data_IF_030045735122
#
_entry.id   IF_030045735122
#
_cell.length_a   1.000
_cell.length_b   1.000
_cell.length_c   1.000
_cell.angle_alpha   90.00
_cell.angle_beta   90.00
_cell.angle_gamma   90.00
#
_symmetry.space_group_name_H-M   'P 1'
#
loop_
_entity.id
_entity.type
_entity.pdbx_description
1 polymer ?
#
# COMPACT_ATOMS: atom_id res chain seq x y z
N UNK A 1 -7.15 16.97 -14.50
CA UNK A 1 -6.82 15.89 -14.20
C UNK A 1 -8.24 14.75 -14.05
N UNK A 2 -7.62 13.84 -15.11
CA UNK A 2 -9.04 12.90 -15.82
C UNK A 2 -8.68 11.83 -14.82
N UNK A 3 -9.32 11.44 -13.80
CA UNK A 3 -9.34 10.36 -12.79
C UNK A 3 -9.91 9.11 -13.71
N UNK A 4 -9.09 8.34 -14.17
CA UNK A 4 -9.20 7.07 -14.48
C UNK A 4 -9.62 6.24 -14.07
N UNK A 5 -11.13 5.97 -14.57
CA UNK A 5 -11.64 5.03 -13.23
C UNK A 5 -10.59 3.79 -13.66
N UNK A 6 -10.57 3.19 -12.43
CA UNK A 6 -9.80 1.99 -12.41
C UNK A 6 -10.02 0.61 -13.19
N UNK A 7 -9.45 0.29 -14.00
CA UNK A 7 -9.96 -0.90 -14.50
C UNK A 7 -9.36 -2.19 -13.61
N UNK A 8 -10.43 -3.01 -13.29
CA UNK A 8 -10.34 -4.28 -12.42
C UNK A 8 -10.83 -5.93 -13.12
N UNK A 9 -10.03 -6.25 -12.63
CA UNK A 9 -9.09 -6.57 -12.01
C UNK A 9 -7.99 -5.85 -12.90
N UNK A 10 -6.71 -5.14 -12.06
CA UNK A 10 -5.51 -4.69 -12.90
C UNK A 10 -4.94 -4.90 -13.78
N UNK A 11 -4.07 -5.11 -14.84
CA UNK A 11 -3.33 -5.38 -15.50
C UNK A 11 -2.17 -5.14 -14.45
N UNK A 12 -0.81 -6.12 -15.32
CA UNK A 12 0.85 -5.54 -14.45
C UNK A 12 0.72 -4.24 -14.90
N UNK A 13 0.88 -3.70 -15.96
CA UNK A 13 1.00 -2.60 -16.68
C UNK A 13 0.36 -1.55 -15.98
N UNK A 14 -0.73 -1.33 -15.36
CA UNK A 14 -1.91 -0.54 -14.49
C UNK A 14 -1.99 -0.58 -13.25
N UNK A 15 -1.48 -1.85 -12.51
CA UNK A 15 -0.50 -2.01 -11.45
C UNK A 15 0.49 -1.45 -11.28
N UNK A 16 2.06 -1.64 -12.07
CA UNK A 16 3.13 -0.69 -11.98
C UNK A 16 2.80 0.88 -11.95
N UNK A 17 1.57 1.20 -12.81
CA UNK A 17 1.21 2.84 -12.75
C UNK A 17 0.96 3.15 -11.68
N UNK A 18 -0.32 2.58 -11.28
CA UNK A 18 -0.84 3.28 -9.50
C UNK A 18 -0.34 2.70 -8.48
N UNK A 19 1.01 1.95 -8.70
CA UNK A 19 2.27 2.20 -7.64
C UNK A 19 3.08 3.00 -7.97
N UNK A 20 3.81 3.85 -8.86
CA UNK A 20 4.38 4.97 -9.48
C UNK A 20 3.58 6.29 -8.65
N UNK A 21 2.07 6.30 -9.25
CA UNK A 21 1.53 7.76 -9.08
C UNK A 21 1.30 7.16 -7.16
N UNK A 22 1.54 6.52 -6.64
CA UNK A 22 1.27 6.13 -4.85
C UNK A 22 2.36 6.43 -4.83
N UNK A 23 3.34 5.99 -4.85
CA UNK A 23 4.48 6.40 -4.31
C UNK A 23 4.91 8.08 -4.42
N UNK A 24 4.38 8.60 -5.72
CA UNK A 24 4.30 9.99 -5.72
C UNK A 24 5.89 10.11 -5.79
N UNK A 25 6.22 11.63 -6.30
CA UNK A 25 7.23 12.70 -6.04
C UNK A 25 8.28 12.75 -4.95
N UNK A 26 7.60 12.43 -3.82
CA UNK A 26 8.24 12.43 -3.15
C UNK A 26 8.76 11.14 -1.94
N UNK A 27 8.99 9.93 -2.66
CA UNK A 27 9.19 9.03 -2.27
C UNK A 27 10.89 8.59 -3.00
N UNK A 28 11.24 9.01 -1.29
CA UNK A 28 13.08 9.26 -1.94
C UNK A 28 13.95 7.80 -2.02
N UNK A 29 12.98 7.24 -2.56
CA UNK A 29 13.56 5.38 -2.62
C UNK A 29 13.61 5.27 -4.17
N UNK A 30 14.43 3.93 -4.06
CA UNK A 30 14.74 3.82 -6.15
C UNK A 30 13.33 3.38 -6.79
N UNK A 31 12.78 4.32 -7.51
CA UNK A 31 11.72 4.42 -8.61
C UNK A 31 12.19 3.39 -9.87
N UNK A 32 13.30 2.72 -10.19
CA UNK A 32 13.64 1.42 -10.81
C UNK A 32 12.67 0.52 -11.63
N UNK A 33 12.00 0.85 -12.90
CA UNK A 33 10.64 0.10 -13.15
C UNK A 33 10.97 -1.43 -12.57
N UNK A 34 11.96 -1.72 -13.03
CA UNK A 34 12.15 -3.44 -12.79
C UNK A 34 12.43 -3.73 -10.90
N UNK A 35 12.96 -2.82 -10.85
CA UNK A 35 12.60 -2.74 -8.94
C UNK A 35 11.10 -2.98 -8.67
N UNK A 36 10.70 -1.60 -9.00
CA UNK A 36 8.94 -1.68 -8.89
C UNK A 36 8.14 -3.29 -9.46
N UNK A 37 8.62 -3.50 -10.54
CA UNK A 37 7.75 -4.27 -11.11
C UNK A 37 8.07 -5.80 -9.86
N UNK A 38 8.97 -6.26 -9.60
CA UNK A 38 9.75 -7.33 -8.75
C UNK A 38 8.83 -6.74 -7.20
N UNK A 39 8.89 -5.70 -6.71
CA UNK A 39 8.33 -5.15 -5.36
C UNK A 39 6.54 -6.04 -5.57
N UNK A 40 6.06 -5.14 -6.95
CA UNK A 40 4.62 -5.64 -7.07
C UNK A 40 4.37 -7.23 -7.41
N UNK A 41 5.42 -7.90 -7.83
CA UNK A 41 5.03 -8.93 -8.48
C UNK A 41 4.86 -9.73 -6.82
N UNK A 42 5.99 -9.41 -5.77
CA UNK A 42 6.10 -10.12 -4.27
C UNK A 42 5.06 -10.04 -3.65
N UNK A 43 4.12 -8.70 -4.14
CA UNK A 43 3.01 -8.16 -2.79
C UNK A 43 1.83 -8.41 -3.63
N UNK A 44 1.68 -9.00 -5.07
CA UNK A 44 0.62 -9.57 -5.99
C UNK A 44 -0.24 -10.60 -5.05
N UNK A 45 -1.70 -10.70 -5.21
CA UNK A 45 -2.12 -12.02 -4.90
C UNK A 45 -2.45 -12.94 -6.08
N UNK A 46 -2.12 -14.35 -5.52
CA UNK A 46 -2.35 -15.34 -6.70
C UNK A 46 -3.50 -16.24 -6.58
N UNK A 47 -4.40 -15.98 -7.84
CA UNK A 47 -5.95 -16.93 -7.05
C UNK A 47 -5.75 -17.72 -8.68
N UNK A 48 -5.70 -19.01 -8.25
CA UNK A 48 -5.38 -20.00 -9.30
C UNK A 48 -4.27 -19.68 -10.54
N UNK A 49 -4.88 -19.30 -11.63
CA UNK A 49 -4.07 -18.80 -12.81
C UNK A 49 -3.82 -17.67 -12.92
N UNK A 50 -4.80 -16.61 -12.18
CA UNK A 50 -4.87 -15.20 -12.11
C UNK A 50 -4.01 -14.72 -10.99
N UNK A 51 -3.00 -13.42 -11.60
CA UNK A 51 -2.17 -12.48 -10.41
C UNK A 51 -2.94 -11.59 -10.22
N UNK A 52 -3.52 -11.07 -9.58
CA UNK A 52 -3.93 -9.47 -9.09
C UNK A 52 -2.87 -8.59 -8.40
N UNK A 53 -2.09 -7.57 -9.13
CA UNK A 53 -1.81 -7.30 -8.92
C UNK A 53 -2.09 -5.78 -7.03
N UNK A 54 -0.89 -5.81 -6.12
CA UNK A 54 -1.63 -5.03 -5.35
C UNK A 54 -0.84 -3.75 -5.35
N UNK A 55 -0.72 -2.60 -5.98
CA UNK A 55 -0.08 -1.27 -5.79
C UNK A 55 0.08 -0.57 -4.50
N UNK A 56 -1.27 -0.34 -4.20
CA UNK A 56 -1.23 -0.05 -3.01
C UNK A 56 -0.83 -0.45 -1.78
N UNK A 57 -0.77 -1.25 -1.58
CA UNK A 57 -0.28 -2.63 -0.21
C UNK A 57 1.45 -2.61 -0.82
N UNK A 58 1.80 -2.77 -2.00
CA UNK A 58 3.23 -2.64 -2.46
C UNK A 58 4.06 -1.17 -2.33
N UNK A 59 3.10 0.08 -2.67
CA UNK A 59 3.51 1.39 -1.78
C UNK A 59 3.54 1.27 -0.61
N UNK A 60 2.81 0.98 -0.22
CA UNK A 60 2.82 1.05 1.71
C UNK A 60 3.69 0.82 2.74
N UNK A 61 4.04 -0.57 2.12
CA UNK A 61 5.36 -1.51 2.14
C UNK A 61 6.49 -0.57 2.04
N UNK A 62 7.05 -0.35 0.83
CA UNK A 62 7.69 0.27 0.44
C UNK A 62 8.06 2.04 0.65
N UNK A 63 7.07 2.60 1.10
CA UNK A 63 7.25 3.75 2.48
C UNK A 63 7.65 3.46 3.25
N UNK A 64 6.91 2.50 3.94
CA UNK A 64 7.49 1.93 5.32
C UNK A 64 8.73 1.81 5.77
N UNK A 65 9.37 0.76 4.77
CA UNK A 65 10.41 0.33 4.64
C UNK A 65 11.62 1.17 4.35
N UNK A 66 11.26 2.16 3.76
CA UNK A 66 12.31 3.54 3.49
C UNK A 66 11.92 4.70 4.26
N UNK A 67 11.00 4.30 5.30
CA UNK A 67 10.79 5.77 6.49
C UNK A 67 11.29 5.29 7.91
N UNK A 68 11.60 4.05 7.89
CA UNK A 68 12.35 3.67 8.98
C UNK A 68 13.64 4.61 9.73
N UNK A 69 14.59 5.14 9.02
CA UNK A 69 15.68 5.95 8.96
C UNK A 69 15.50 7.29 9.20
N UNK A 70 14.35 8.01 9.16
CA UNK A 70 14.90 9.60 9.44
C UNK A 70 12.97 10.16 9.98
N UNK A 71 12.41 9.92 10.72
CA UNK A 71 11.23 10.67 10.84
C UNK A 71 10.90 11.40 11.88
N UNK A 72 10.79 13.35 12.13
CA UNK A 72 10.39 13.97 13.09
C UNK A 72 8.72 13.70 13.09
N UNK A 73 8.15 13.62 14.11
CA UNK A 73 7.02 14.18 14.39
C UNK A 73 5.90 14.52 13.71
N UNK A 74 5.90 15.36 12.37
CA UNK A 74 5.12 15.64 11.44
C UNK A 74 4.95 15.20 10.31
N UNK A 75 6.38 14.30 10.25
CA UNK A 75 6.32 13.64 8.96
C UNK A 75 5.76 11.72 8.65
N UNK A 76 5.64 11.79 10.09
CA UNK A 76 5.31 10.56 10.67
C UNK A 76 3.69 10.33 10.69
N UNK A 77 2.80 11.40 11.33
CA UNK A 77 1.63 11.76 11.14
C UNK A 77 1.34 12.15 9.16
N UNK A 78 2.31 12.14 8.38
CA UNK A 78 1.71 12.23 7.14
C UNK A 78 1.68 11.27 6.48
N UNK A 79 2.71 10.43 6.94
CA UNK A 79 3.03 8.74 6.59
C UNK A 79 1.52 7.68 6.71
N UNK A 80 1.23 8.25 8.38
CA UNK A 80 0.23 7.67 8.49
C UNK A 80 -1.24 7.73 7.87
N UNK A 81 -1.22 9.09 7.67
CA UNK A 81 -2.51 9.18 6.66
C UNK A 81 -2.71 9.04 5.41
N UNK A 82 -1.52 9.01 4.75
CA UNK A 82 -1.00 7.85 3.58
C UNK A 82 -1.35 6.51 3.43
N UNK A 83 -0.73 6.01 4.71
CA UNK A 83 -0.81 4.44 4.44
C UNK A 83 -2.30 4.27 4.89
N UNK A 84 -3.32 5.34 5.78
CA UNK A 84 -4.73 4.97 5.77
C UNK A 84 -5.38 4.73 4.51
N UNK A 85 -4.43 5.86 3.58
CA UNK A 85 -5.65 6.17 2.16
C UNK A 85 -5.28 4.79 1.10
N UNK A 86 -3.82 4.38 1.68
CA UNK A 86 -3.69 3.36 0.17
C UNK A 86 -4.39 1.75 0.81
N UNK A 87 -4.43 1.94 2.14
CA UNK A 87 -5.13 0.65 2.81
C UNK A 87 -6.87 0.74 1.96
N UNK A 88 -7.24 1.88 2.43
CA UNK A 88 -8.63 1.91 1.85
C UNK A 88 -8.93 1.79 0.02
N UNK A 89 -7.50 2.13 -0.13
CA UNK A 89 -8.09 2.07 -1.94
C UNK A 89 -7.75 0.58 -2.54
N UNK A 90 -6.63 0.06 -1.53
CA UNK A 90 -5.81 -1.76 -1.79
C UNK A 90 -7.71 -2.59 -1.64
N UNK A 91 -8.36 -2.48 -0.83
CA UNK A 91 -9.34 -2.88 0.11
C UNK A 91 -10.56 -2.75 -0.98
N UNK A 92 -10.88 -1.34 -1.83
CA UNK A 92 -11.81 -1.32 -2.76
C UNK A 92 -11.33 -2.47 -4.02
N UNK A 93 -10.10 -1.86 -4.32
CA UNK A 93 -9.32 -2.94 -5.68
C UNK A 93 -9.81 -4.56 -5.21
N UNK A 94 -9.42 -5.44 -3.91
CA UNK A 94 -9.55 -6.37 -3.69
C UNK A 94 -11.67 -6.97 -3.37
N UNK A 95 -11.92 -5.80 -2.85
CA UNK A 95 -13.47 -6.32 -3.34
C UNK A 95 -14.34 -6.29 -4.68
N UNK A 96 -13.81 -5.16 -5.41
CA UNK A 96 -14.26 -5.55 -7.06
C UNK A 96 -13.96 -7.04 -7.56
N UNK A 97 -12.54 -6.77 -7.05
CA UNK A 97 -11.72 -8.09 -7.86
C UNK A 97 -12.46 -9.71 -7.18
N UNK A 98 -13.32 -9.38 -6.43
CA UNK A 98 -14.07 -10.75 -5.31
C UNK A 98 -13.09 -11.27 -4.61
N UNK A 99 -11.96 -10.74 -4.57
CA UNK A 99 -10.80 -11.84 -3.67
C UNK A 99 -10.75 -11.13 -2.31
N UNK A 100 -11.84 -10.39 -1.67
CA UNK A 100 -11.52 -9.87 -0.17
C UNK A 100 -11.64 -11.01 0.70
N UNK A 101 -12.04 -12.11 0.09
CA UNK A 101 -12.51 -13.39 1.06
C UNK A 101 -11.25 -14.29 1.27
N UNK A 102 -10.20 -14.04 0.28
CA UNK A 102 -9.04 -14.46 0.03
C UNK A 102 -8.15 -14.27 1.05
N UNK A 103 -8.36 -12.74 1.28
CA UNK A 103 -7.07 -12.07 2.43
C UNK A 103 -6.87 -12.45 3.73
N UNK A 104 -6.63 -12.98 4.59
CA UNK A 104 -5.88 -13.20 5.88
C UNK A 104 -7.00 -12.09 6.76
N UNK A 105 -7.88 -12.47 7.40
CA UNK A 105 -9.03 -11.75 8.17
C UNK A 105 -8.06 -10.73 8.90
N UNK A 106 -8.39 -9.12 8.91
CA UNK A 106 -7.78 -8.28 9.22
C UNK A 106 -7.65 -7.90 10.26
N UNK A 107 -7.08 -8.91 11.72
CA UNK A 107 -6.90 -8.63 13.01
C UNK A 107 -5.80 -9.19 12.96
N UNK A 108 -4.46 -9.55 12.79
CA UNK A 108 -3.30 -10.06 12.59
C UNK A 108 -2.16 -9.33 11.84
N UNK A 109 -2.81 -9.21 10.18
CA UNK A 109 -2.07 -8.84 9.63
C UNK A 109 -2.63 -7.45 8.70
N UNK A 110 -3.45 -6.97 9.25
CA UNK A 110 -3.32 -5.41 8.99
C UNK A 110 -2.47 -3.74 9.25
N UNK A 111 -1.86 -3.38 8.53
CA UNK A 111 -0.80 -2.73 9.07
C UNK A 111 -1.24 -1.03 8.21
N UNK A 112 -1.08 -0.42 9.08
CA UNK A 112 -0.62 -0.73 10.41
C UNK A 112 -1.88 -1.63 11.49
N UNK A 113 -0.77 -2.11 12.38
CA UNK A 113 -1.92 -2.84 13.33
C UNK A 113 -2.99 -1.58 13.95
N UNK A 114 -4.38 -1.99 13.85
CA UNK A 114 -5.26 -1.35 14.56
C UNK A 114 -5.10 -1.69 15.96
N UNK A 115 -3.97 -1.42 16.80
CA UNK A 115 -4.03 -1.84 18.24
C UNK A 115 -2.44 -1.67 18.62
N UNK A 116 -2.87 -0.35 18.42
CA UNK A 116 -1.32 0.13 19.18
C UNK A 116 -1.50 1.81 19.83
N UNK A 117 -2.79 1.70 20.26
CA UNK A 117 -2.88 3.03 21.28
C UNK A 117 -1.26 3.43 22.09
N UNK A 118 -0.25 4.51 21.58
CA UNK A 118 0.25 4.69 21.87
C UNK A 118 -0.11 5.15 23.64
N UNK A 119 -0.33 4.45 25.19
CA UNK A 119 -0.37 5.51 25.99
C UNK A 119 0.25 6.12 26.13
N UNK A 120 -0.42 7.56 25.51
CA UNK A 120 -0.25 9.08 26.38
C UNK A 120 -0.07 8.60 27.62
N UNK A 121 -0.01 7.89 28.44
CA UNK A 121 0.52 8.08 30.25
C UNK A 121 1.26 9.66 30.41
N UNK A 122 0.56 10.30 31.15
CA UNK A 122 0.80 11.72 31.42
C UNK A 122 2.48 11.97 31.62
N UNK A 123 2.49 13.21 31.20
CA UNK A 123 3.88 14.02 31.69
C UNK A 123 2.96 15.09 32.63
N UNK A 124 2.74 15.20 34.05
CA UNK A 124 2.87 16.08 34.73
C UNK A 124 3.62 15.81 35.48
#
# INVERSE_FOLDING_TARGET
>A
MTLTVPEFPLSLAAGLQHLQDALGEGYGGNLDTDALTRALSVDALRVDTAVHPRPWATAARLITDNTEYEVSKGLNARIDRKLSGLEEQQMQADAIAGILHLLPRTDETSWPPRSGSVATDGVF
#
